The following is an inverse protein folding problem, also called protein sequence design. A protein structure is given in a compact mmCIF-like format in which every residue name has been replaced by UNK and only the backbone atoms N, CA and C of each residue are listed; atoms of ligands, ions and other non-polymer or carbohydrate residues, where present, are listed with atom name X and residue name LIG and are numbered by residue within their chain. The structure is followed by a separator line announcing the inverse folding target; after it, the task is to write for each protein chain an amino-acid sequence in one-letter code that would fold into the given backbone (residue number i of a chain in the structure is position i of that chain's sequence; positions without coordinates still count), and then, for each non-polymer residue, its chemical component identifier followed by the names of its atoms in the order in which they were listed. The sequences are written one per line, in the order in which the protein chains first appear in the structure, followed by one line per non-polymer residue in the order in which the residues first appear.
data_IF_153640220861
#
_entry.id   IF_153640220861
#
_cell.length_a   1.000
_cell.length_b   1.000
_cell.length_c   1.000
_cell.angle_alpha   90.00
_cell.angle_beta   90.00
_cell.angle_gamma   90.00
#
_symmetry.space_group_name_H-M   'P 1'
#
loop_
_entity.id
_entity.type
_entity.pdbx_description
1 polymer ?
#
# COMPACT_ATOMS: atom_id res chain seq x y z
N UNK A 1 -36.44 0.40 -12.82
CA UNK A 1 -35.99 -0.24 -11.85
C UNK A 1 -34.89 -1.40 -12.16
N UNK A 2 -33.71 -1.74 -12.42
CA UNK A 2 -32.75 -2.64 -12.32
C UNK A 2 -31.34 -2.24 -13.08
N UNK A 3 -30.74 -1.73 -12.01
CA UNK A 3 -29.28 -1.72 -12.12
C UNK A 3 -28.90 -1.72 -10.79
N UNK A 4 -29.31 -1.59 -9.77
CA UNK A 4 -28.65 -1.83 -8.53
C UNK A 4 -28.98 -3.35 -8.19
N UNK A 5 -29.63 -4.10 -8.84
CA UNK A 5 -30.07 -5.91 -8.24
C UNK A 5 -29.15 -6.45 -9.38
N UNK A 6 -28.14 -5.95 -10.63
CA UNK A 6 -27.10 -6.94 -10.84
C UNK A 6 -25.97 -6.95 -10.30
N UNK A 7 -25.62 -5.82 -9.81
CA UNK A 7 -24.05 -5.89 -9.14
C UNK A 7 -24.55 -5.84 -7.41
N UNK A 8 -25.76 -6.41 -6.80
CA UNK A 8 -25.77 -6.50 -5.62
C UNK A 8 -25.01 -7.64 -4.83
N UNK A 9 -24.19 -8.10 -5.34
CA UNK A 9 -23.03 -9.41 -4.81
C UNK A 9 -21.71 -8.75 -4.31
N UNK A 10 -21.50 -7.46 -5.37
CA UNK A 10 -20.19 -7.34 -5.10
C UNK A 10 -19.93 -6.30 -3.89
N UNK A 11 -21.10 -5.38 -3.17
CA UNK A 11 -20.74 -4.80 -1.94
C UNK A 11 -20.38 -5.74 -1.08
N UNK A 12 -21.35 -6.74 -0.94
CA UNK A 12 -21.44 -7.49 0.59
C UNK A 12 -20.22 -8.77 0.59
N UNK A 13 -19.72 -8.71 -0.49
CA UNK A 13 -18.33 -9.37 -0.10
C UNK A 13 -16.90 -8.43 -0.15
N UNK A 14 -16.96 -7.25 -0.64
CA UNK A 14 -15.57 -6.05 -1.05
C UNK A 14 -15.90 -5.34 0.25
N UNK A 15 -17.06 -4.70 0.86
CA UNK A 15 -17.24 -3.82 2.07
C UNK A 15 -17.04 -4.28 3.23
N UNK A 16 -17.05 -5.51 4.16
CA UNK A 16 -16.37 -6.56 5.04
C UNK A 16 -14.90 -6.61 4.72
N UNK A 17 -14.65 -6.97 3.52
CA UNK A 17 -13.03 -6.74 3.48
C UNK A 17 -12.34 -5.99 3.54
N UNK A 18 -12.87 -4.93 2.93
CA UNK A 18 -12.33 -3.47 3.39
C UNK A 18 -11.99 -3.13 4.64
N UNK A 19 -13.37 -3.43 5.18
CA UNK A 19 -13.74 -2.74 6.47
C UNK A 19 -12.50 -3.80 7.62
N UNK A 20 -12.54 -4.96 7.49
CA UNK A 20 -11.64 -5.80 8.13
C UNK A 20 -10.33 -5.32 7.73
N UNK A 21 -10.03 -4.85 6.45
CA UNK A 21 -8.68 -3.95 6.35
C UNK A 21 -8.07 -2.88 7.11
N UNK A 22 -9.21 -1.95 7.38
CA UNK A 22 -9.17 -0.95 7.79
C UNK A 22 -8.50 -0.77 9.23
N UNK A 23 -9.84 -1.44 9.90
CA UNK A 23 -9.60 -2.08 11.27
C UNK A 23 -8.43 -2.84 11.77
N UNK A 24 -7.80 -3.71 11.22
CA UNK A 24 -6.43 -4.48 11.30
C UNK A 24 -5.64 -3.13 11.03
N UNK A 25 -5.52 -2.28 10.21
CA UNK A 25 -4.45 -1.41 10.23
C UNK A 25 -4.71 0.07 11.10
N UNK A 26 -5.58 -0.15 11.92
CA UNK A 26 -5.97 0.53 13.11
C UNK A 26 -5.47 0.12 14.24
N UNK A 27 -5.78 -1.06 14.25
CA UNK A 27 -5.18 -2.05 15.50
C UNK A 27 -3.63 -1.62 16.15
N UNK A 28 -2.92 -1.12 15.00
CA UNK A 28 -1.71 -0.84 16.42
C UNK A 28 -1.73 0.82 16.41
N UNK A 29 -2.65 1.26 16.52
CA UNK A 29 -2.46 2.70 17.21
C UNK A 29 -3.16 2.56 18.23
N UNK A 30 -4.20 1.53 18.28
CA UNK A 30 -5.46 1.91 19.44
C UNK A 30 -4.69 1.14 20.41
N UNK A 31 -4.07 -0.14 20.02
CA UNK A 31 -2.82 -0.91 20.78
C UNK A 31 -1.95 0.12 21.47
N UNK A 32 -1.32 0.97 20.48
CA UNK A 32 -0.05 1.99 21.12
C UNK A 32 -1.20 2.98 22.09
N UNK A 33 -2.00 3.32 21.95
CA UNK A 33 -2.70 4.38 23.00
C UNK A 33 -3.00 3.80 24.43
N UNK A 34 -3.66 2.45 24.00
CA UNK A 34 -4.14 2.11 25.54
C UNK A 34 -2.77 1.57 26.47
N UNK A 35 -1.85 0.58 25.57
CA UNK A 35 -1.11 0.15 26.22
C UNK A 35 0.32 1.48 26.60
N UNK A 36 0.84 2.58 25.78
CA UNK A 36 1.57 3.45 25.92
C UNK A 36 1.42 4.53 26.12
N UNK A 37 0.19 4.92 25.92
CA UNK A 37 -0.60 6.43 25.92
C UNK A 37 -0.60 7.19 25.06
N UNK A 38 -1.32 8.26 24.65
CA UNK A 38 -1.90 8.63 23.35
C UNK A 38 -0.37 9.52 22.70
N UNK A 39 0.49 9.80 23.87
CA UNK A 39 1.55 10.58 23.16
C UNK A 39 2.11 9.65 22.09
N UNK A 40 2.58 8.30 22.33
CA UNK A 40 2.99 7.00 21.75
C UNK A 40 2.51 6.65 20.13
N UNK A 41 1.25 6.79 20.48
CA UNK A 41 -0.15 6.47 19.60
C UNK A 41 0.44 7.87 18.19
N UNK A 42 0.32 8.90 19.23
CA UNK A 42 0.62 10.06 18.47
C UNK A 42 1.96 10.18 17.40
N UNK A 43 2.72 9.46 17.82
CA UNK A 43 4.14 9.68 17.00
C UNK A 43 4.35 8.80 15.91
N UNK A 44 3.51 7.45 16.34
CA UNK A 44 3.30 6.30 15.48
C UNK A 44 2.82 6.66 14.12
N UNK A 45 1.68 6.96 14.56
CA UNK A 45 0.16 8.29 13.75
C UNK A 45 1.23 8.84 12.23
N UNK A 46 1.94 9.84 13.19
CA UNK A 46 2.64 10.62 12.39
C UNK A 46 3.84 10.11 11.19
N UNK A 47 4.61 9.33 11.90
CA UNK A 47 5.83 8.23 10.91
C UNK A 47 4.84 7.59 9.82
N UNK A 48 3.78 6.86 10.36
CA UNK A 48 3.00 6.04 9.52
C UNK A 48 2.40 6.77 8.32
N UNK A 49 1.57 8.15 8.51
CA UNK A 49 1.39 8.92 7.38
C UNK A 49 2.36 10.03 6.44
N UNK A 50 3.24 10.15 7.58
CA UNK A 50 4.91 10.39 6.53
C UNK A 50 5.30 9.36 5.35
N UNK A 51 5.54 8.17 6.09
CA UNK A 51 5.66 7.18 5.42
C UNK A 51 4.52 6.70 3.97
N UNK A 52 3.23 7.21 4.45
CA UNK A 52 2.44 6.38 3.15
C UNK A 52 1.91 7.28 2.26
N UNK A 53 2.56 9.15 2.46
CA UNK A 53 2.47 9.96 1.80
C UNK A 53 3.42 9.44 0.16
N UNK A 54 4.47 9.39 0.64
CA UNK A 54 5.52 8.76 -0.87
C UNK A 54 4.68 7.78 -1.96
N UNK A 55 4.40 6.47 -0.82
CA UNK A 55 4.12 5.46 -1.14
C UNK A 55 2.09 5.39 -1.80
N UNK A 56 1.73 6.65 -1.73
CA UNK A 56 0.43 6.52 -2.20
C UNK A 56 0.91 7.48 -3.56
N UNK A 57 1.62 8.23 -3.37
CA UNK A 57 1.87 9.20 -4.92
C UNK A 57 2.65 8.36 -5.86
N UNK A 58 3.94 7.86 -5.47
CA UNK A 58 4.58 6.57 -6.37
C UNK A 58 3.70 5.17 -6.97
N UNK A 59 3.14 4.86 -5.74
CA UNK A 59 1.80 4.09 -6.24
C UNK A 59 0.44 4.42 -7.44
N UNK A 60 -0.48 5.91 -6.70
CA UNK A 60 -0.69 6.42 -7.92
C UNK A 60 -0.54 6.52 -9.26
N UNK A 61 0.93 7.12 -9.81
CA UNK A 61 1.61 7.77 -10.63
C UNK A 61 1.58 6.13 -11.39
N UNK A 62 2.35 4.93 -11.09
CA UNK A 62 2.32 3.85 -11.82
C UNK A 62 1.31 3.18 -11.94
N UNK A 63 0.00 3.41 -11.11
CA UNK A 63 -1.21 2.73 -11.82
C UNK A 63 -1.95 3.41 -13.28
N UNK A 64 -2.16 4.53 -13.46
CA UNK A 64 -2.14 5.23 -13.76
C UNK A 64 -1.81 5.27 -14.99
N UNK A 65 -0.32 4.39 -15.16
CA UNK A 65 0.38 4.46 -16.43
C UNK A 65 0.28 2.89 -16.47
N UNK A 66 -0.21 2.21 -15.75
CA UNK A 66 0.18 0.61 -15.85
C UNK A 66 -1.25 0.20 -16.12
N UNK A 67 -2.40 0.74 -15.64
CA UNK A 67 -3.77 0.10 -15.84
C UNK A 67 -4.07 -0.07 -16.96
N UNK A 68 -3.98 1.27 -17.77
CA UNK A 68 -4.40 1.28 -19.31
C UNK A 68 -3.77 0.05 -19.82
N UNK A 69 -2.10 0.43 -19.85
CA UNK A 69 -1.21 -0.21 -20.61
C UNK A 69 -1.78 -2.07 -20.69
N UNK A 70 -1.75 -2.75 -19.37
CA UNK A 70 -2.74 -3.85 -18.91
C UNK A 70 -3.75 -4.58 -19.90
N UNK A 71 -4.57 -3.43 -19.84
CA UNK A 71 -6.29 -3.91 -20.26
C UNK A 71 -5.75 -3.87 -22.09
N UNK A 72 -4.87 -2.96 -22.81
CA UNK A 72 -4.78 -3.05 -23.87
C UNK A 72 -3.55 -4.09 -23.89
N UNK A 73 -2.65 -4.51 -23.26
CA UNK A 73 -1.68 -6.08 -23.35
C UNK A 73 -2.77 -7.36 -23.33
N UNK A 74 -3.66 -7.42 -22.48
CA UNK A 74 -4.53 -8.00 -22.49
C UNK A 74 -5.12 -8.42 -23.54
N UNK A 75 -5.82 -7.50 -24.36
CA UNK A 75 -6.71 -7.10 -25.79
C UNK A 75 -5.31 -7.93 -26.90
N UNK A 76 -4.48 -7.71 -26.74
CA UNK A 76 -3.41 -7.85 -27.77
C UNK A 76 -2.67 -9.02 -28.02
N UNK A 77 -3.25 -9.69 -26.61
CA UNK A 77 -2.05 -10.89 -26.62
C UNK A 77 -0.71 -10.57 -25.98
N UNK A 78 -0.49 -9.73 -25.29
CA UNK A 78 1.21 -9.21 -25.17
C UNK A 78 1.28 -9.89 -24.20
N UNK A 79 2.93 -9.84 -23.27
CA UNK A 79 2.96 -10.61 -22.19
C UNK A 79 2.95 -9.79 -21.13
N UNK A 80 1.89 -10.00 -20.43
CA UNK A 80 1.54 -9.06 -19.39
C UNK A 80 2.59 -8.88 -18.26
N UNK A 81 3.11 -10.42 -17.81
CA UNK A 81 4.38 -10.89 -16.93
C UNK A 81 5.45 -9.87 -17.21
N UNK A 82 5.62 -9.40 -18.37
CA UNK A 82 6.84 -8.42 -18.56
C UNK A 82 6.64 -6.86 -18.20
N UNK A 83 5.02 -6.05 -18.46
CA UNK A 83 4.96 -5.34 -18.17
C UNK A 83 4.72 -4.98 -16.30
N UNK A 84 4.57 -5.97 -16.01
CA UNK A 84 4.28 -6.10 -14.38
C UNK A 84 5.69 -6.23 -13.62
N UNK A 85 6.62 -6.89 -14.52
CA UNK A 85 7.77 -6.88 -14.04
C UNK A 85 8.77 -5.25 -13.69
N UNK A 86 8.76 -4.55 -14.94
CA UNK A 86 9.24 -3.52 -15.74
C UNK A 86 8.39 -2.13 -14.63
N UNK A 87 6.77 -2.70 -14.02
CA UNK A 87 6.63 -2.00 -12.90
C UNK A 87 7.31 -2.15 -11.88
N UNK A 88 7.37 -3.05 -11.51
CA UNK A 88 7.99 -3.65 -9.88
C UNK A 88 9.50 -3.19 -10.04
N UNK A 89 10.29 -3.55 -10.66
CA UNK A 89 11.67 -2.33 -10.98
C UNK A 89 11.55 -0.99 -10.95
N UNK A 90 10.58 -0.09 -11.54
CA UNK A 90 10.41 1.35 -11.48
C UNK A 90 10.06 1.70 -10.32
N UNK A 91 9.42 1.35 -9.23
CA UNK A 91 8.67 1.08 -7.98
C UNK A 91 9.85 1.04 -6.93
N UNK A 92 10.48 -0.03 -7.28
CA UNK A 92 11.68 -0.25 -6.12
C UNK A 92 12.86 0.82 -6.24
N UNK A 93 13.00 1.15 -7.68
CA UNK A 93 14.31 2.00 -8.33
C UNK A 93 13.45 3.37 -7.13
N UNK A 94 12.46 4.00 -7.87
CA UNK A 94 12.29 5.15 -7.51
C UNK A 94 11.70 5.20 -5.76
N UNK A 95 11.52 4.33 -5.27
CA UNK A 95 11.26 4.06 -4.19
C UNK A 95 12.56 3.83 -3.27
N UNK A 96 13.40 3.71 -3.68
CA UNK A 96 14.79 3.21 -2.93
C UNK A 96 15.54 4.33 -2.48
N UNK A 97 15.31 5.61 -3.04
CA UNK A 97 15.92 6.58 -2.43
C UNK A 97 15.32 7.60 -1.53
N UNK A 98 13.95 7.59 -1.55
CA UNK A 98 13.36 8.44 -0.32
C UNK A 98 13.52 6.82 0.73
N UNK A 99 13.03 6.03 1.06
CA UNK A 99 13.06 5.08 2.20
C UNK A 99 14.63 4.88 2.60
N UNK A 100 15.72 4.94 1.86
CA UNK A 100 16.57 4.57 2.25
C UNK A 100 17.31 6.21 3.23
N UNK A 101 16.94 7.41 2.62
CA UNK A 101 16.95 8.40 3.37
C UNK A 101 16.36 8.22 4.71
N UNK A 102 15.27 8.20 4.90
CA UNK A 102 14.49 8.02 6.40
C UNK A 102 14.87 6.59 7.22
N UNK A 103 15.88 5.31 6.97
CA UNK A 103 16.31 4.55 7.59
C UNK A 103 17.36 4.90 7.62
N UNK A 104 18.28 5.89 7.06
CA UNK A 104 19.45 6.54 7.52
C UNK A 104 19.21 7.76 8.65
N UNK A 105 18.74 8.84 7.85
CA UNK A 105 18.32 9.65 8.50
C UNK A 105 16.91 10.39 9.55
N UNK A 106 15.90 9.46 9.54
CA UNK A 106 14.62 9.29 9.99
C UNK A 106 14.74 10.34 11.02
N UNK A 107 15.43 10.33 11.93
CA UNK A 107 14.98 11.07 13.26
C UNK A 107 15.61 12.60 13.22
N UNK A 108 16.43 12.67 12.39
CA UNK A 108 17.22 14.12 11.84
C UNK A 108 15.77 14.25 10.84
N UNK A 109 15.60 13.82 10.20
CA UNK A 109 14.75 14.56 9.22
C UNK A 109 13.15 14.53 9.88
N UNK A 110 12.87 14.05 10.83
CA UNK A 110 11.25 14.00 11.42
C UNK A 110 11.60 15.52 12.24
N UNK A 111 13.07 15.29 13.46
CA UNK A 111 13.14 16.40 13.71
C UNK A 111 13.04 17.76 13.34
N UNK A 112 13.94 17.97 11.92
CA UNK A 112 14.48 19.41 11.16
C UNK A 112 12.94 19.65 10.42
N UNK A 113 11.69 18.74 10.04
CA UNK A 113 10.72 19.00 9.49
C UNK A 113 9.19 19.24 10.48
N UNK A 114 9.13 18.66 11.39
CA UNK A 114 8.38 18.36 12.09
C UNK A 114 8.43 19.44 13.70
N UNK A 115 10.05 19.43 14.32
CA UNK A 115 10.11 19.96 15.32
C UNK A 115 10.75 18.92 15.85
N UNK A 116 11.96 19.43 17.29
CA UNK A 116 13.06 18.38 17.55
C UNK A 116 12.07 17.27 18.48
N UNK A 117 10.78 17.03 19.34
CA UNK A 117 10.26 16.14 19.66
C UNK A 117 9.68 15.26 18.62
N UNK A 118 9.42 15.55 17.63
CA UNK A 118 9.28 14.55 16.40
C UNK A 118 10.93 13.71 16.11
N UNK A 119 11.71 13.44 16.70
CA UNK A 119 13.05 12.88 16.69
C UNK A 119 12.18 11.13 16.73
N UNK A 120 11.44 10.71 17.93
CA UNK A 120 10.87 9.74 18.34
C UNK A 120 9.81 8.88 16.95
N UNK A 121 9.50 9.87 16.36
CA UNK A 121 8.42 9.44 15.07
C UNK A 121 9.10 9.43 13.76
N UNK A 122 10.39 9.92 13.46
CA UNK A 122 11.60 9.50 12.97
C UNK A 122 12.11 8.44 13.31
N UNK A 123 12.74 7.42 14.14
CA UNK A 123 13.07 5.86 14.57
C UNK A 123 11.86 5.26 14.16
N UNK A 124 10.69 5.62 14.69
CA UNK A 124 9.08 4.92 14.17
C UNK A 124 9.44 4.79 12.71
N UNK A 125 9.69 6.10 11.94
CA UNK A 125 9.70 5.60 10.31
C UNK A 125 10.75 4.84 9.76
N UNK A 126 11.84 5.01 10.63
CA UNK A 126 13.26 4.11 9.76
C UNK A 126 12.68 2.49 9.90
N UNK A 127 12.18 1.83 10.90
CA UNK A 127 11.59 0.67 11.09
C UNK A 127 10.19 0.28 10.31
N UNK A 128 9.43 1.62 10.53
CA UNK A 128 7.97 1.35 9.05
C UNK A 128 8.84 1.66 7.78
N UNK A 129 9.69 2.25 7.15
CA UNK A 129 10.63 2.17 6.06
C UNK A 129 10.57 1.05 5.34
N UNK A 130 10.93 -0.19 5.86
CA UNK A 130 11.13 -1.29 5.33
C UNK A 130 9.92 -2.08 4.87
N UNK A 131 8.90 -1.83 5.81
CA UNK A 131 7.64 -2.40 5.60
C UNK A 131 6.99 -1.95 4.38
N UNK A 132 6.87 -0.27 4.22
CA UNK A 132 6.09 0.77 3.15
C UNK A 132 6.87 -0.10 2.27
N UNK A 133 8.32 0.01 1.74
CA UNK A 133 9.43 -0.33 1.11
C UNK A 133 8.74 -1.58 0.19
N UNK A 134 8.80 -2.51 0.87
CA UNK A 134 8.54 -3.88 0.55
C UNK A 134 6.81 -3.72 -0.32
N UNK A 135 5.82 -3.10 0.51
CA UNK A 135 4.56 -2.87 0.18
C UNK A 135 4.75 -2.59 -1.03
N UNK A 136 5.49 -1.62 -1.64
CA UNK A 136 5.02 -0.66 -2.75
C UNK A 136 5.49 -1.40 -3.66
N UNK A 137 6.54 -2.11 -3.90
CA UNK A 137 7.03 -2.93 -4.88
C UNK A 137 6.39 -4.14 -4.96
N UNK A 138 6.07 -4.77 -4.11
CA UNK A 138 4.60 -5.61 -4.27
C UNK A 138 3.60 -5.27 -4.85
N UNK A 139 3.10 -4.19 -4.60
CA UNK A 139 1.34 -3.56 -5.45
C UNK A 139 1.13 -4.00 -6.63
N UNK A 140 2.17 -4.09 -8.33
CA UNK A 140 1.63 -4.31 -9.29
C UNK A 140 1.86 -6.20 -9.23
N UNK A 141 2.42 -7.18 -8.11
CA UNK A 141 2.56 -8.62 -8.26
C UNK A 141 1.17 -8.81 -7.74
N UNK A 142 0.32 -8.06 -7.03
CA UNK A 142 -0.67 -7.88 -6.16
C UNK A 142 -2.14 -8.11 -6.98
N UNK A 143 -1.79 -6.92 -8.22
CA UNK A 143 -2.49 -6.17 -9.38
C UNK A 143 -2.35 -7.63 -10.46
N UNK A 144 -1.49 -8.19 -10.55
CA UNK A 144 -1.69 -9.59 -11.32
C UNK A 144 -2.58 -10.48 -10.98
N UNK A 145 -2.40 -10.83 -9.83
CA UNK A 145 -3.07 -12.00 -9.15
C UNK A 145 -4.83 -12.13 -10.01
N UNK A 146 -5.29 -11.28 -10.22
CA UNK A 146 -6.93 -11.19 -10.71
C UNK A 146 -6.46 -11.31 -12.44
N UNK A 147 -5.72 -10.52 -12.97
CA UNK A 147 -5.52 -10.67 -14.62
C UNK A 147 -4.90 -11.85 -15.00
N UNK A 148 -4.00 -13.02 -14.14
CA UNK A 148 -3.83 -13.87 -14.84
C UNK A 148 -4.56 -15.12 -14.75
N UNK A 149 -5.86 -14.91 -14.20
CA UNK A 149 -7.01 -15.92 -14.04
C UNK A 149 -6.42 -16.78 -12.95
N UNK A 150 -5.99 -16.61 -12.13
CA UNK A 150 -5.70 -17.42 -10.79
C UNK A 150 -6.85 -17.22 -9.53
N UNK A 151 -7.75 -16.07 -10.01
CA UNK A 151 -8.92 -15.43 -9.03
C UNK A 151 -9.87 -17.13 -9.49
N UNK A 152 -9.66 -17.46 -10.20
CA UNK A 152 -10.73 -18.95 -11.21
C UNK A 152 -10.51 -19.82 -10.13
N UNK A 153 -9.25 -20.13 -9.14
CA UNK A 153 -9.22 -21.09 -8.38
C UNK A 153 -10.13 -21.29 -6.87
N UNK A 154 -10.07 -19.96 -6.51
CA UNK A 154 -11.09 -19.85 -5.21
C UNK A 154 -12.19 -19.78 -5.45
N UNK A 155 -13.03 -19.60 -6.73
CA UNK A 155 -14.33 -19.69 -6.80
C UNK A 155 -14.77 -20.73 -6.75
N UNK A 156 -14.62 -21.54 -7.71
CA UNK A 156 -14.83 -22.84 -8.58
C UNK A 156 -15.47 -24.03 -7.47
N UNK A 157 -14.94 -23.77 -6.59
CA UNK A 157 -15.43 -25.46 -5.63
C UNK A 157 -16.90 -24.89 -4.60
N UNK A 158 -17.81 -24.19 -5.03
CA UNK A 158 -19.08 -24.48 -4.30
C UNK A 158 -19.72 -23.95 -5.18
N UNK A 159 -20.12 -24.65 -6.51
CA UNK A 159 -21.16 -24.40 -7.54
C UNK A 159 -22.22 -25.58 -6.82
#
# INVERSE_FOLDING_TARGET
MSLAKKYSDFPIYRTPQIFINAVSQSLPVIMLASFFGASTAGFYTLARLAMAMPSTLIGKSVGDVFYPRINDAARSGENITRLLIKASSILAVVGFLPFTIIVIFGPWVFSQVFGSEWGVSGEYARYLSLFFYLNLINRPSVSAVPMLGLQKGYFYTKS
#
